data_IF_336794726142
#
_entry.id   IF_336794726142
#
_cell.length_a   1.000
_cell.length_b   1.000
_cell.length_c   1.000
_cell.angle_alpha   90.00
_cell.angle_beta   90.00
_cell.angle_gamma   90.00
#
_symmetry.space_group_name_H-M   'P 1'
#
loop_
_entity.id
_entity.type
_entity.pdbx_description
1 polymer ?
#
# COMPACT_ATOMS: atom_id res chain seq x y z
N UNK A 1 -52.02 -19.96 32.88
CA UNK A 1 -51.06 -19.18 32.47
C UNK A 1 -50.15 -19.30 33.90
N UNK A 2 -48.56 -20.59 34.08
CA UNK A 2 -48.75 -20.21 35.62
C UNK A 2 -47.53 -19.07 35.57
N UNK A 3 -47.14 -18.92 36.98
CA UNK A 3 -46.43 -17.65 37.06
C UNK A 3 -44.95 -18.35 36.55
N UNK A 4 -44.20 -19.06 36.19
CA UNK A 4 -43.38 -19.66 35.26
C UNK A 4 -43.15 -19.00 34.23
N UNK A 5 -44.10 -18.48 33.36
CA UNK A 5 -44.30 -17.83 32.07
C UNK A 5 -43.75 -16.03 31.99
N UNK A 6 -43.66 -15.85 33.00
CA UNK A 6 -43.21 -14.84 33.04
C UNK A 6 -41.45 -14.74 33.18
N UNK A 7 -40.64 -15.17 33.58
CA UNK A 7 -39.30 -16.05 33.63
C UNK A 7 -38.68 -16.56 32.20
N UNK A 8 -39.42 -16.72 31.43
CA UNK A 8 -39.06 -16.72 30.15
C UNK A 8 -38.18 -15.64 29.47
N UNK A 9 -36.93 -15.93 29.17
CA UNK A 9 -36.51 -14.14 28.78
C UNK A 9 -37.67 -13.83 27.37
N UNK A 10 -38.20 -12.66 26.98
CA UNK A 10 -38.82 -12.64 26.43
C UNK A 10 -37.92 -12.29 25.10
N UNK A 11 -38.91 -13.47 23.52
CA UNK A 11 -38.19 -13.53 22.49
C UNK A 11 -37.34 -12.42 21.85
N UNK A 12 -37.99 -11.07 22.06
CA UNK A 12 -37.79 -10.06 21.60
C UNK A 12 -36.21 -9.28 22.48
N UNK A 13 -35.94 -9.73 23.25
CA UNK A 13 -34.64 -9.79 24.16
C UNK A 13 -33.81 -10.37 23.84
N UNK A 14 -33.98 -11.42 23.56
CA UNK A 14 -32.99 -12.79 22.85
C UNK A 14 -32.50 -12.40 21.77
N UNK A 15 -33.19 -11.90 20.53
CA UNK A 15 -33.35 -11.23 19.09
C UNK A 15 -32.21 -10.30 19.06
N UNK A 16 -32.28 -9.43 20.12
CA UNK A 16 -31.37 -8.07 20.74
C UNK A 16 -29.85 -7.92 21.12
N UNK A 17 -29.83 -9.33 22.13
CA UNK A 17 -28.54 -10.15 22.28
C UNK A 17 -27.74 -10.76 21.39
N UNK A 18 -28.55 -11.20 20.31
CA UNK A 18 -27.67 -11.89 19.05
C UNK A 18 -27.43 -10.54 18.39
N UNK A 19 -28.45 -9.75 18.34
CA UNK A 19 -27.51 -8.59 16.88
C UNK A 19 -26.42 -7.83 17.83
N UNK A 20 -26.57 -7.60 18.79
CA UNK A 20 -25.85 -6.72 19.91
C UNK A 20 -24.20 -7.71 19.88
N UNK A 21 -24.44 -8.95 20.04
CA UNK A 21 -23.33 -10.26 20.30
C UNK A 21 -22.22 -10.37 18.76
N UNK A 22 -23.01 -10.47 17.57
CA UNK A 22 -22.92 -10.17 16.44
C UNK A 22 -22.12 -8.57 15.40
N UNK A 23 -22.38 -7.52 16.05
CA UNK A 23 -22.04 -6.60 16.17
C UNK A 23 -20.24 -6.40 16.77
N UNK A 24 -20.65 -6.73 18.25
CA UNK A 24 -19.49 -6.55 18.89
C UNK A 24 -18.49 -7.49 18.57
N UNK A 25 -18.82 -9.04 18.30
CA UNK A 25 -17.91 -9.89 18.30
C UNK A 25 -17.08 -10.18 16.39
N UNK A 26 -18.14 -9.08 15.73
CA UNK A 26 -18.18 -9.29 14.37
C UNK A 26 -18.36 -10.39 13.87
N UNK A 27 -19.20 -11.61 14.11
CA UNK A 27 -19.61 -12.75 14.04
C UNK A 27 -21.07 -12.99 13.25
N UNK A 28 -21.39 -13.60 12.79
CA UNK A 28 -23.26 -13.75 12.33
C UNK A 28 -23.41 -15.51 12.49
N UNK A 29 -23.95 -15.14 13.92
CA UNK A 29 -24.78 -16.44 14.45
C UNK A 29 -25.52 -16.01 14.95
N UNK A 30 -26.86 -17.04 14.64
CA UNK A 30 -28.17 -16.88 14.96
C UNK A 30 -28.85 -17.15 16.02
N UNK A 31 -27.95 -17.65 17.01
CA UNK A 31 -27.94 -17.89 18.51
C UNK A 31 -26.73 -17.08 19.70
N UNK A 32 -27.25 -16.79 20.47
CA UNK A 32 -26.54 -16.29 21.72
C UNK A 32 -25.69 -17.71 22.34
N UNK A 33 -24.37 -17.15 22.34
CA UNK A 33 -22.87 -17.82 21.78
C UNK A 33 -21.83 -17.83 23.46
N UNK A 34 -22.28 -16.51 24.30
CA UNK A 34 -21.86 -15.70 25.04
C UNK A 34 -23.19 -15.55 26.49
N UNK A 35 -22.32 -15.31 27.73
CA UNK A 35 -23.62 -14.91 28.43
C UNK A 35 -23.66 -13.41 28.94
N UNK A 36 -24.89 -13.00 29.29
CA UNK A 36 -25.12 -11.37 29.32
C UNK A 36 -23.91 -10.64 30.14
N UNK A 37 -23.44 -11.34 30.71
CA UNK A 37 -21.87 -10.45 31.26
C UNK A 37 -20.76 -10.46 30.38
N UNK A 38 -20.39 -11.42 29.54
CA UNK A 38 -19.09 -11.62 28.91
C UNK A 38 -19.64 -10.62 27.34
N UNK A 39 -21.29 -10.63 27.06
CA UNK A 39 -21.45 -9.72 26.37
C UNK A 39 -21.59 -8.28 26.73
N UNK A 40 -21.67 -7.73 28.19
CA UNK A 40 -21.84 -6.49 28.44
C UNK A 40 -20.57 -5.77 28.45
N UNK A 41 -19.05 -7.17 28.78
CA UNK A 41 -18.10 -6.49 29.09
C UNK A 41 -17.16 -6.08 27.54
N UNK A 42 -17.85 -7.22 26.96
CA UNK A 42 -17.44 -6.81 25.29
C UNK A 42 -18.17 -5.80 24.44
N UNK A 43 -19.17 -5.31 25.05
CA UNK A 43 -19.82 -3.61 24.38
C UNK A 43 -18.62 -2.66 24.85
N UNK A 44 -18.85 -2.67 26.35
CA UNK A 44 -18.04 -1.93 27.30
C UNK A 44 -16.32 -1.48 26.53
N UNK A 45 -16.01 -2.94 26.40
CA UNK A 45 -14.34 -2.86 25.85
C UNK A 45 -14.71 -2.18 24.08
N UNK A 46 -15.68 -2.49 23.33
CA UNK A 46 -15.82 -2.18 22.11
C UNK A 46 -16.45 -0.74 22.18
N UNK A 47 -17.03 0.38 22.94
CA UNK A 47 -17.30 1.27 22.85
C UNK A 47 -15.93 2.30 23.62
N UNK A 48 -15.47 1.31 24.42
CA UNK A 48 -14.26 2.51 25.05
C UNK A 48 -12.57 2.55 23.80
N UNK A 49 -12.37 1.46 23.16
CA UNK A 49 -11.62 1.37 21.98
C UNK A 49 -11.84 2.27 20.78
N UNK A 50 -12.96 2.14 20.29
CA UNK A 50 -13.92 3.11 19.28
C UNK A 50 -13.49 4.36 20.04
N UNK A 51 -14.35 4.83 21.11
CA UNK A 51 -14.29 6.36 21.42
C UNK A 51 -13.13 6.83 21.68
N UNK A 52 -11.75 6.14 22.10
CA UNK A 52 -10.54 6.89 22.08
C UNK A 52 -9.84 7.20 20.78
N UNK A 53 -10.66 5.98 19.89
CA UNK A 53 -9.94 6.46 18.31
C UNK A 53 -10.57 7.75 17.65
N UNK A 54 -12.11 7.46 18.00
CA UNK A 54 -12.55 8.96 17.71
C UNK A 54 -11.64 10.40 18.35
N UNK A 55 -11.71 10.33 19.66
CA UNK A 55 -11.38 11.51 20.34
C UNK A 55 -9.98 11.99 19.52
N UNK A 56 -8.92 10.54 19.37
CA UNK A 56 -7.43 11.00 18.77
C UNK A 56 -8.12 11.67 17.39
N UNK A 57 -9.26 11.22 16.51
CA UNK A 57 -9.09 11.74 15.18
C UNK A 57 -9.45 13.45 15.12
N UNK A 58 -10.71 13.82 16.44
CA UNK A 58 -10.73 14.74 16.81
C UNK A 58 -9.14 15.87 16.81
N UNK A 59 -8.84 15.25 17.34
CA UNK A 59 -7.49 16.32 17.72
C UNK A 59 -7.09 16.29 16.65
N UNK A 60 -7.06 15.64 16.01
CA UNK A 60 -5.35 15.55 14.72
C UNK A 60 -6.15 16.45 13.59
N UNK A 61 -7.75 16.23 13.76
CA UNK A 61 -8.38 16.82 12.29
C UNK A 61 -8.21 18.40 12.67
N UNK A 62 -8.39 18.84 14.13
CA UNK A 62 -8.20 20.28 14.29
C UNK A 62 -6.75 20.68 14.22
N UNK A 63 -6.03 19.83 14.49
CA UNK A 63 -4.52 20.46 15.03
C UNK A 63 -3.36 20.05 13.65
N UNK A 64 -3.51 19.48 12.79
CA UNK A 64 -2.81 19.10 11.64
C UNK A 64 -3.01 20.38 10.41
N UNK A 65 -1.48 20.01 9.76
CA UNK A 65 -1.76 21.43 8.52
C UNK A 65 -1.27 19.88 7.61
N UNK A 66 -0.62 18.60 7.91
CA UNK A 66 -0.66 17.54 6.69
C UNK A 66 -2.07 17.17 6.24
N UNK A 67 -1.77 17.34 4.93
CA UNK A 67 -3.36 16.82 4.00
C UNK A 67 -3.08 15.20 4.34
N UNK A 68 -2.56 14.34 4.05
CA UNK A 68 -2.61 12.95 4.84
C UNK A 68 -3.35 12.45 5.92
N UNK A 69 -2.89 12.97 6.94
CA UNK A 69 -3.00 13.34 8.31
C UNK A 69 -4.83 13.55 8.37
N UNK A 70 -4.87 14.50 7.65
CA UNK A 70 -6.52 15.14 8.10
C UNK A 70 -7.12 14.37 6.99
N UNK A 71 -7.35 13.91 5.93
CA UNK A 71 -8.21 13.22 5.39
C UNK A 71 -8.18 11.81 5.63
N UNK A 72 -7.22 11.16 5.90
CA UNK A 72 -7.20 9.69 6.55
C UNK A 72 -7.63 9.82 8.01
N UNK A 73 -7.60 10.81 8.60
CA UNK A 73 -8.28 10.53 10.15
C UNK A 73 -9.75 11.02 9.92
N UNK A 74 -10.24 12.15 8.73
CA UNK A 74 -11.10 12.37 8.50
C UNK A 74 -12.29 11.52 8.56
N UNK A 75 -11.63 10.24 7.58
CA UNK A 75 -12.22 9.06 7.06
C UNK A 75 -11.97 7.87 7.99
N UNK A 76 -11.05 7.81 9.11
CA UNK A 76 -10.89 7.02 9.77
C UNK A 76 -12.15 7.27 11.29
N UNK A 77 -12.33 9.03 11.34
CA UNK A 77 -13.55 9.21 12.41
C UNK A 77 -14.71 8.85 11.61
N UNK A 78 -14.83 8.79 10.73
CA UNK A 78 -16.49 8.53 9.67
C UNK A 78 -16.22 6.55 10.34
N UNK A 79 -15.28 6.26 10.16
CA UNK A 79 -15.43 4.82 10.26
C UNK A 79 -16.07 4.25 11.88
N UNK A 80 -15.01 4.78 12.64
CA UNK A 80 -15.13 4.48 14.71
C UNK A 80 -16.72 4.91 14.65
N UNK A 81 -17.67 6.11 14.17
CA UNK A 81 -18.48 6.43 14.64
C UNK A 81 -19.63 5.43 14.02
N UNK A 82 -19.46 5.10 12.60
CA UNK A 82 -20.79 4.63 12.11
C UNK A 82 -20.02 3.08 12.77
N UNK A 83 -19.49 2.74 13.66
CA UNK A 83 -19.30 1.33 14.27
C UNK A 83 -19.93 1.58 15.37
N UNK A 84 -19.44 2.90 16.56
CA UNK A 84 -20.57 2.83 17.41
C UNK A 84 -21.82 3.43 17.40
N UNK A 85 -22.05 3.99 16.11
CA UNK A 85 -23.77 4.45 16.12
C UNK A 85 -24.63 3.11 16.12
N UNK A 86 -23.92 1.64 15.57
CA UNK A 86 -24.66 0.69 15.53
C UNK A 86 -24.82 -0.04 16.95
N UNK A 87 -24.13 0.48 18.15
CA UNK A 87 -24.75 0.01 19.40
C UNK A 87 -25.22 1.38 20.63
N UNK A 88 -26.00 2.25 19.57
CA UNK A 88 -26.35 3.28 20.34
C UNK A 88 -27.96 2.81 21.27
N UNK A 89 -28.82 1.86 20.68
CA UNK A 89 -29.84 0.88 21.52
C UNK A 89 -29.26 0.29 22.25
N UNK A 90 -27.86 0.15 22.64
CA UNK A 90 -27.51 -1.04 23.69
C UNK A 90 -26.61 -0.15 24.54
N UNK A 91 -26.17 1.02 24.38
CA UNK A 91 -25.03 1.49 25.09
C UNK A 91 -25.80 3.19 25.31
N UNK A 92 -25.60 3.66 26.71
CA UNK A 92 -25.73 5.02 26.64
C UNK A 92 -24.34 5.22 26.88
N UNK A 93 -24.58 6.42 25.66
CA UNK A 93 -23.29 7.81 25.45
C UNK A 93 -23.65 9.11 26.76
N UNK A 94 -22.84 9.65 27.01
CA UNK A 94 -22.63 11.01 27.98
C UNK A 94 -23.15 12.07 26.95
N UNK A 95 -22.59 11.94 25.75
CA UNK A 95 -22.34 12.98 25.11
C UNK A 95 -23.27 12.75 23.85
N UNK A 96 -23.05 13.94 22.41
CA UNK A 96 -24.16 13.69 21.54
C UNK A 96 -24.02 12.48 21.08
N UNK A 97 -25.33 11.65 20.78
CA UNK A 97 -24.85 10.49 20.07
C UNK A 97 -24.27 10.16 18.81
N UNK A 98 -23.59 8.87 18.44
CA UNK A 98 -22.41 8.75 17.65
C UNK A 98 -23.17 9.27 15.52
N UNK A 99 -24.35 8.78 15.50
CA UNK A 99 -25.49 8.96 14.33
C UNK A 99 -25.45 10.37 14.38
N UNK A 100 -25.81 11.38 15.50
CA UNK A 100 -25.77 12.30 15.60
C UNK A 100 -24.45 13.28 15.00
N UNK A 101 -23.77 12.74 15.56
CA UNK A 101 -22.08 13.06 15.23
C UNK A 101 -21.17 12.53 13.83
N UNK A 102 -21.96 12.03 13.16
CA UNK A 102 -22.16 11.48 12.01
C UNK A 102 -22.91 12.98 11.25
N UNK A 103 -24.05 12.88 11.44
CA UNK A 103 -24.80 13.76 10.31
C UNK A 103 -24.16 15.41 10.95
N UNK A 104 -24.08 15.80 12.13
CA UNK A 104 -22.92 16.66 12.12
C UNK A 104 -21.81 16.52 11.18
N UNK A 105 -20.80 15.92 11.13
CA UNK A 105 -19.77 16.04 10.60
C UNK A 105 -19.76 15.65 8.79
N UNK A 106 -20.60 14.83 8.22
CA UNK A 106 -21.30 15.52 7.09
C UNK A 106 -21.99 17.28 6.64
N UNK A 107 -22.46 17.67 7.44
CA UNK A 107 -22.79 18.92 7.18
C UNK A 107 -21.35 19.96 7.38
N UNK A 108 -20.78 19.71 8.07
CA UNK A 108 -19.67 20.70 8.93
C UNK A 108 -18.63 20.16 7.87
N UNK A 109 -18.64 19.13 6.99
CA UNK A 109 -17.56 18.26 6.15
C UNK A 109 -16.69 19.84 5.14
N UNK A 110 -16.77 20.66 4.69
CA UNK A 110 -16.69 21.25 3.71
C UNK A 110 -16.19 22.42 4.62
N UNK A 111 -17.03 23.12 5.63
CA UNK A 111 -16.21 24.00 6.59
C UNK A 111 -14.83 23.79 6.85
N UNK A 112 -15.19 22.57 7.86
CA UNK A 112 -13.54 21.73 8.31
C UNK A 112 -12.42 21.08 7.28
N UNK A 113 -12.72 20.98 6.14
CA UNK A 113 -11.50 21.31 4.88
C UNK A 113 -11.54 22.93 4.39
N UNK A 114 -12.24 23.59 4.50
CA UNK A 114 -11.63 24.96 4.41
C UNK A 114 -10.76 24.92 5.59
N UNK A 115 -10.79 25.47 6.71
CA UNK A 115 -10.20 25.63 7.99
C UNK A 115 -8.94 24.93 7.69
N UNK A 116 -9.39 23.69 7.33
CA UNK A 116 -7.94 23.01 7.13
C UNK A 116 -7.08 23.42 6.17
N UNK A 117 -7.58 23.59 4.78
CA UNK A 117 -7.03 24.69 3.55
C UNK A 117 -6.27 25.68 4.35
N UNK A 118 -6.77 26.53 4.81
CA UNK A 118 -6.45 27.97 5.27
C UNK A 118 -5.61 27.72 6.77
N UNK A 119 -5.34 26.92 7.43
CA UNK A 119 -4.44 26.56 8.61
C UNK A 119 -3.13 26.21 7.62
N UNK A 120 -2.90 25.36 6.95
CA UNK A 120 -2.39 24.73 6.52
C UNK A 120 -1.33 25.31 5.18
N UNK A 121 -2.23 26.18 4.56
CA UNK A 121 -1.68 27.43 3.87
C UNK A 121 -0.99 28.31 4.61
N UNK A 122 -1.78 28.83 6.07
CA UNK A 122 -0.82 29.78 6.71
C UNK A 122 0.72 29.52 7.08
N UNK A 123 0.58 28.17 7.84
CA UNK A 123 1.63 27.28 7.91
C UNK A 123 2.70 27.24 6.74
N UNK A 124 2.36 27.20 5.71
CA UNK A 124 3.49 27.07 4.59
C UNK A 124 3.89 28.57 4.63
N UNK A 125 3.11 29.15 4.31
CA UNK A 125 3.26 30.84 4.29
C UNK A 125 4.45 31.32 5.38
N UNK A 126 4.45 31.04 6.53
CA UNK A 126 5.35 31.21 7.88
C UNK A 126 6.36 31.03 7.06
N UNK A 127 6.59 29.19 7.16
CA UNK A 127 7.90 28.89 6.29
C UNK A 127 8.31 29.59 5.34
N UNK A 128 7.44 29.35 3.99
CA UNK A 128 8.56 30.06 3.36
C UNK A 128 8.90 31.29 2.90
N UNK A 129 7.96 32.08 4.32
CA UNK A 129 9.15 33.25 4.15
C UNK A 129 10.10 33.98 5.02
N UNK A 130 10.71 32.64 5.13
CA UNK A 130 12.08 32.39 6.36
C UNK A 130 13.14 31.85 5.01
N UNK A 131 12.62 31.23 4.33
CA UNK A 131 13.89 31.30 2.31
C UNK A 131 14.46 32.05 1.83
N UNK A 132 15.93 31.97 1.65
CA UNK A 132 16.92 32.24 1.40
C UNK A 132 16.60 32.34 -0.14
N UNK A 133 16.08 31.57 -0.81
CA UNK A 133 15.89 31.28 -2.19
C UNK A 133 14.40 31.46 -2.66
N UNK A 134 14.02 32.15 -4.02
CA UNK A 134 12.69 32.14 -4.68
C UNK A 134 12.72 30.92 -5.28
N UNK A 135 13.46 30.28 -5.49
CA UNK A 135 12.87 28.76 -6.08
C UNK A 135 12.78 27.72 -5.07
N UNK A 136 13.48 27.78 -3.86
CA UNK A 136 13.42 27.03 -2.80
C UNK A 136 11.46 27.32 -2.26
N UNK A 137 10.53 28.26 -2.27
CA UNK A 137 9.89 29.32 -1.68
C UNK A 137 8.65 28.53 -2.76
N UNK A 138 8.80 28.93 -4.43
CA UNK A 138 7.97 28.34 -5.25
C UNK A 138 8.24 27.07 -4.96
N UNK A 139 9.11 26.13 -4.81
CA UNK A 139 8.97 24.41 -5.14
C UNK A 139 8.25 23.57 -3.50
N UNK A 140 8.45 24.46 -2.75
CA UNK A 140 7.36 24.55 -1.41
C UNK A 140 5.89 24.69 -1.59
N UNK A 141 5.84 25.51 -2.30
CA UNK A 141 4.67 26.02 -2.53
C UNK A 141 3.49 24.94 -3.66
N UNK A 142 4.43 24.45 -4.97
CA UNK A 142 3.80 23.70 -5.99
C UNK A 142 3.87 22.27 -5.18
N UNK A 143 4.74 21.81 -4.08
CA UNK A 143 4.38 20.62 -3.58
C UNK A 143 3.10 20.94 -2.64
N UNK A 144 2.52 21.82 -1.97
CA UNK A 144 1.39 21.63 -1.39
C UNK A 144 0.87 21.83 -2.10
N UNK A 145 0.52 22.03 -3.09
CA UNK A 145 -0.92 22.08 -3.94
C UNK A 145 -0.34 20.64 -4.68
N UNK A 146 0.01 20.13 -5.10
CA UNK A 146 0.06 18.43 -5.93
C UNK A 146 -0.02 18.10 -4.16
N UNK A 147 0.07 17.75 -3.13
CA UNK A 147 -0.29 17.30 -2.27
C UNK A 147 -1.86 17.21 -2.18
N UNK A 148 -2.33 18.17 -1.75
CA UNK A 148 -3.55 18.88 -1.72
C UNK A 148 -4.34 18.44 -2.77
N UNK A 149 -4.37 18.44 -4.29
CA UNK A 149 -4.95 17.68 -4.96
C UNK A 149 -4.94 16.70 -5.14
N UNK A 150 -4.61 16.11 -4.36
CA UNK A 150 -4.73 14.05 -4.84
C UNK A 150 -5.81 13.95 -3.42
N UNK A 151 -6.05 14.64 -2.76
CA UNK A 151 -7.32 14.55 -1.92
C UNK A 151 -8.86 15.30 -2.61
N UNK A 152 -8.61 16.32 -4.04
CA UNK A 152 -9.53 16.80 -4.88
C UNK A 152 -10.50 16.03 -4.44
N UNK A 153 -10.93 14.18 -4.75
CA UNK A 153 -12.26 13.55 -4.58
C UNK A 153 -13.04 13.78 -3.70
N UNK A 154 -12.37 13.91 -2.35
CA UNK A 154 -12.75 14.02 -0.96
C UNK A 154 -13.66 15.66 -0.72
N UNK A 155 -13.25 16.53 -1.59
CA UNK A 155 -13.61 17.80 -1.70
C UNK A 155 -14.78 18.07 -2.48
N UNK A 156 -15.67 18.91 -1.99
CA UNK A 156 -16.68 20.18 -2.52
C UNK A 156 -16.11 21.09 -3.79
N UNK A 157 -16.91 21.16 -4.83
CA UNK A 157 -16.57 22.39 -5.14
C UNK A 157 -16.05 23.43 -4.72
N UNK A 158 -17.21 23.98 -4.07
CA UNK A 158 -16.55 25.42 -2.79
C UNK A 158 -14.75 25.01 -2.32
N UNK A 159 -14.42 24.03 -1.85
CA UNK A 159 -13.46 23.59 -0.84
C UNK A 159 -12.59 23.85 -2.35
N UNK A 160 -12.54 23.07 -3.46
CA UNK A 160 -11.95 23.51 -4.91
C UNK A 160 -11.44 25.16 -5.45
N UNK A 161 -12.48 25.93 -5.03
CA UNK A 161 -12.50 27.20 -5.36
C UNK A 161 -11.50 28.05 -4.61
N UNK A 162 -11.90 27.90 -2.85
CA UNK A 162 -10.91 28.09 -1.52
C UNK A 162 -9.76 28.10 -2.44
N UNK A 163 -9.47 26.53 -2.55
CA UNK A 163 -7.99 26.63 -3.28
C UNK A 163 -7.32 27.29 -4.43
N UNK A 164 -8.03 27.29 -5.72
CA UNK A 164 -7.58 28.83 -6.30
C UNK A 164 -7.60 29.74 -6.40
N UNK A 165 -8.62 30.48 -5.62
CA UNK A 165 -8.02 31.48 -4.76
C UNK A 165 -6.94 31.49 -4.02
N UNK A 166 -6.43 30.92 -3.34
CA UNK A 166 -4.91 30.68 -2.97
C UNK A 166 -4.13 30.60 -3.68
N UNK A 167 -3.66 30.06 -5.10
CA UNK A 167 -3.26 29.61 -5.91
C UNK A 167 -3.01 30.82 -6.69
N UNK A 168 -3.96 31.39 -6.76
CA UNK A 168 -4.13 32.94 -7.74
C UNK A 168 -3.85 34.27 -7.14
N UNK A 169 -3.68 33.96 -5.78
CA UNK A 169 -3.29 34.95 -4.37
C UNK A 169 -2.21 35.49 -4.60
N UNK A 170 -1.31 34.10 -4.91
CA UNK A 170 0.17 33.49 -4.90
C UNK A 170 0.43 34.06 -6.53
N UNK A 171 1.47 34.83 -7.32
CA UNK A 171 2.16 35.05 -8.08
C UNK A 171 2.65 33.89 -9.43
N UNK A 172 2.01 32.49 -8.53
CA UNK A 172 2.67 31.25 -9.16
C UNK A 172 1.75 31.04 -10.62
N UNK A 173 1.15 32.03 -11.24
CA UNK A 173 0.43 31.83 -12.65
C UNK A 173 1.72 31.36 -13.58
N UNK A 174 2.95 31.63 -13.14
CA UNK A 174 4.01 31.33 -14.06
C UNK A 174 4.94 30.22 -13.71
N UNK A 175 4.36 29.31 -12.43
CA UNK A 175 5.03 27.97 -12.58
C UNK A 175 4.62 27.02 -13.36
N UNK A 176 5.24 26.65 -14.50
CA UNK A 176 5.09 25.30 -14.80
C UNK A 176 5.57 24.19 -13.73
N UNK A 177 3.71 23.65 -13.50
CA UNK A 177 3.58 22.46 -12.78
C UNK A 177 4.40 21.85 -13.52
N UNK A 178 5.32 20.88 -13.19
CA UNK A 178 5.93 19.67 -13.52
C UNK A 178 5.18 18.70 -13.78
N UNK A 179 3.64 18.60 -15.02
CA UNK A 179 3.57 17.58 -15.09
C UNK A 179 3.69 16.30 -15.40
N UNK A 180 5.00 16.28 -15.49
CA UNK A 180 5.68 15.01 -16.00
C UNK A 180 5.74 13.85 -15.26
N UNK A 181 5.90 14.36 -14.10
CA UNK A 181 6.03 13.29 -13.09
C UNK A 181 4.23 13.06 -12.66
N UNK A 182 3.80 13.82 -12.55
CA UNK A 182 2.03 13.02 -12.75
C UNK A 182 1.52 12.08 -13.62
N UNK A 183 1.97 12.55 -14.96
CA UNK A 183 1.63 11.96 -16.12
C UNK A 183 2.54 10.66 -15.70
N UNK A 184 3.94 10.86 -15.70
CA UNK A 184 4.51 9.37 -15.41
C UNK A 184 3.43 8.33 -14.82
N UNK A 185 3.17 8.95 -13.44
CA UNK A 185 2.83 8.40 -12.55
C UNK A 185 1.36 7.70 -12.53
N UNK A 186 -0.05 8.42 -13.43
CA UNK A 186 -0.52 8.50 -13.91
C UNK A 186 -0.70 7.04 -15.00
N UNK A 187 0.13 7.05 -15.70
CA UNK A 187 0.61 6.20 -16.84
C UNK A 187 0.99 4.79 -16.12
N UNK A 188 1.74 5.08 -14.68
CA UNK A 188 2.12 4.01 -14.40
C UNK A 188 0.66 2.93 -13.82
N UNK A 189 -0.04 4.04 -12.79
CA UNK A 189 -0.82 3.05 -12.35
C UNK A 189 -1.86 2.94 -13.27
N UNK A 190 -1.85 2.89 -14.70
CA UNK A 190 -2.67 2.33 -15.89
C UNK A 190 -2.01 1.23 -16.09
N UNK A 191 -0.58 0.77 -15.69
CA UNK A 191 0.29 0.08 -16.30
C UNK A 191 -0.07 -1.32 -15.40
N UNK A 192 -0.17 -0.60 -13.79
CA UNK A 192 -0.31 -1.88 -12.65
C UNK A 192 -1.56 -2.43 -12.87
N UNK A 193 -2.03 -3.32 -13.18
CA UNK A 193 -3.27 -4.01 -13.26
C UNK A 193 -3.61 -5.22 -12.65
N UNK A 194 -4.59 -5.90 -12.57
CA UNK A 194 -5.05 -6.89 -11.90
C UNK A 194 -3.96 -8.29 -12.19
N UNK A 195 -3.61 -8.59 -13.31
CA UNK A 195 -2.81 -9.34 -14.03
C UNK A 195 -1.09 -9.21 -13.16
N UNK A 196 -0.91 -7.99 -12.65
CA UNK A 196 0.51 -7.95 -11.85
C UNK A 196 0.38 -8.01 -10.52
N UNK A 197 -0.63 -7.76 -9.95
CA UNK A 197 -1.00 -8.21 -8.68
C UNK A 197 -1.02 -9.29 -8.64
N UNK A 198 -1.55 -10.26 -9.55
CA UNK A 198 -1.47 -11.66 -9.62
C UNK A 198 -0.69 -12.83 -10.13
N UNK A 199 -0.04 -11.63 -10.93
CA UNK A 199 1.41 -12.52 -11.29
C UNK A 199 2.64 -12.55 -10.07
N UNK A 200 2.81 -11.02 -9.08
CA UNK A 200 3.35 -11.04 -7.67
C UNK A 200 2.95 -11.89 -6.81
N UNK A 201 1.81 -12.31 -6.55
CA UNK A 201 1.18 -12.86 -5.52
C UNK A 201 1.06 -14.43 -5.78
N UNK A 202 1.11 -14.56 -7.00
CA UNK A 202 1.73 -15.90 -7.32
C UNK A 202 2.93 -16.50 -7.48
N UNK A 203 3.77 -15.59 -7.21
CA UNK A 203 5.39 -15.72 -7.19
C UNK A 203 5.71 -15.49 -5.78
N UNK A 204 5.29 -14.59 -4.87
CA UNK A 204 5.37 -14.60 -3.58
C UNK A 204 4.72 -15.86 -2.42
N UNK A 205 3.67 -16.82 -2.64
CA UNK A 205 2.59 -17.82 -2.18
C UNK A 205 3.68 -19.35 -2.12
N UNK A 206 4.57 -19.36 -3.68
CA UNK A 206 5.59 -20.29 -4.20
C UNK A 206 6.95 -20.34 -3.41
N UNK A 207 7.61 -18.88 -3.40
CA UNK A 207 8.79 -18.89 -2.87
C UNK A 207 8.66 -19.16 -1.21
N UNK A 208 9.52 -20.69 -0.99
CA UNK A 208 9.91 -21.13 -0.07
C UNK A 208 10.47 -20.58 1.24
N UNK A 209 10.73 -19.34 0.96
CA UNK A 209 10.84 -19.25 1.97
C UNK A 209 9.91 -17.88 2.91
N UNK A 210 9.16 -17.58 1.96
CA UNK A 210 7.68 -16.74 2.39
C UNK A 210 6.81 -18.06 3.04
N UNK A 211 6.75 -19.04 2.55
CA UNK A 211 6.04 -19.82 2.38
C UNK A 211 6.43 -20.68 3.73
N UNK A 212 7.66 -21.01 4.08
CA UNK A 212 8.28 -21.60 5.36
C UNK A 212 7.62 -20.26 6.44
N UNK A 213 7.35 -19.10 6.59
CA UNK A 213 7.05 -17.98 7.67
C UNK A 213 5.55 -17.72 7.68
N UNK A 214 4.60 -18.24 6.46
CA UNK A 214 3.34 -18.68 6.37
C UNK A 214 2.79 -20.09 5.45
N UNK A 215 2.72 -21.15 6.49
CA UNK A 215 2.50 -22.23 5.86
C UNK A 215 1.23 -22.57 5.10
N UNK A 216 0.29 -21.33 5.55
CA UNK A 216 -0.88 -21.65 5.39
C UNK A 216 -1.24 -20.47 3.91
N UNK A 217 -0.16 -19.81 3.55
CA UNK A 217 -0.31 -18.83 2.77
C UNK A 217 0.17 -17.47 3.27
N UNK A 218 0.29 -16.98 2.45
CA UNK A 218 0.34 -15.22 2.64
C UNK A 218 -0.85 -14.45 2.60
N UNK A 219 -1.38 -13.69 3.39
CA UNK A 219 -3.06 -13.42 3.05
C UNK A 219 -2.87 -12.30 1.87
N UNK A 220 -3.58 -12.51 0.85
CA UNK A 220 -3.43 -11.74 -0.45
C UNK A 220 -3.87 -10.32 -0.31
N UNK A 221 -4.46 -9.65 0.42
CA UNK A 221 -4.83 -8.33 0.80
C UNK A 221 -3.14 -7.77 1.82
N UNK A 222 -2.29 -8.55 2.12
CA UNK A 222 -1.35 -8.25 2.51
C UNK A 222 -0.16 -7.75 1.51
N UNK A 223 -0.04 -8.68 0.58
CA UNK A 223 0.67 -8.86 -0.61
C UNK A 223 0.70 -7.27 -1.56
N UNK A 224 -0.64 -7.28 -1.63
CA UNK A 224 -1.50 -6.47 -2.24
C UNK A 224 -1.61 -4.95 -1.77
N UNK A 225 -1.27 -5.01 -0.72
CA UNK A 225 -1.00 -3.67 0.20
C UNK A 225 0.26 -3.62 -0.29
N UNK A 226 1.63 -4.37 -0.02
CA UNK A 226 2.84 -3.89 -0.25
C UNK A 226 3.17 -3.51 -1.73
N UNK A 227 2.48 -4.19 -2.58
CA UNK A 227 2.73 -3.93 -4.10
C UNK A 227 2.41 -2.26 -4.37
N UNK A 228 1.38 -1.94 -3.84
CA UNK A 228 0.48 -0.80 -4.14
C UNK A 228 1.15 0.36 -3.15
N UNK A 229 2.02 -0.02 -1.96
CA UNK A 229 2.86 1.04 -1.13
C UNK A 229 4.08 1.21 -1.81
N UNK A 230 4.72 0.07 -2.36
CA UNK A 230 5.96 -0.01 -3.10
C UNK A 230 5.57 0.98 -4.22
N UNK A 231 4.84 0.75 -5.16
CA UNK A 231 4.23 1.46 -6.15
C UNK A 231 4.07 2.93 -6.18
N UNK A 232 3.94 3.45 -4.98
CA UNK A 232 3.62 4.84 -4.41
C UNK A 232 4.88 5.22 -3.80
N UNK A 233 6.07 4.29 -4.10
CA UNK A 233 7.36 5.18 -4.28
C UNK A 233 7.98 5.28 -2.66
N UNK A 234 7.16 4.33 -1.42
CA UNK A 234 7.79 3.59 -0.01
C UNK A 234 8.52 3.31 0.09
N UNK A 235 9.07 3.16 1.02
CA UNK A 235 10.55 2.36 0.78
C UNK A 235 10.31 1.01 2.11
N UNK A 236 10.72 -0.40 1.18
CA UNK A 236 10.81 -1.40 2.20
C UNK A 236 10.28 -1.31 3.55
N UNK A 237 10.94 -0.60 4.47
CA UNK A 237 11.01 -0.20 5.61
C UNK A 237 9.75 -0.01 6.33
N UNK A 238 9.18 1.33 5.64
CA UNK A 238 7.97 2.10 6.22
C UNK A 238 6.73 1.17 5.69
N UNK A 239 7.01 0.23 4.36
CA UNK A 239 6.19 -0.76 4.50
C UNK A 239 5.60 -1.67 5.23
N UNK A 240 6.92 -2.21 5.87
CA UNK A 240 7.24 -3.37 6.84
C UNK A 240 6.58 -2.52 8.45
N UNK A 241 7.12 -1.34 8.35
CA UNK A 241 6.30 -1.04 10.03
C UNK A 241 4.59 -1.13 10.07
N UNK A 242 4.11 -0.76 8.49
CA UNK A 242 2.70 -0.75 8.37
C UNK A 242 2.26 -2.40 8.74
N UNK A 243 2.83 -3.36 8.13
CA UNK A 243 3.32 -4.84 7.76
C UNK A 243 2.41 -5.36 9.11
N UNK A 244 3.74 -5.21 10.22
CA UNK A 244 4.38 -5.91 11.78
C UNK A 244 2.54 -4.92 12.24
N UNK A 245 2.03 -3.95 12.64
CA UNK A 245 0.80 -3.86 12.57
C UNK A 245 -0.29 -4.74 12.26
N UNK A 246 -0.30 -5.15 11.17
CA UNK A 246 -1.21 -6.34 11.02
C UNK A 246 -0.98 -7.85 11.46
N UNK A 247 0.41 -8.10 11.54
CA UNK A 247 1.05 -9.51 12.11
C UNK A 247 1.23 -8.87 13.67
N UNK A 248 0.95 -9.24 14.53
CA UNK A 248 1.41 -9.33 16.05
C UNK A 248 2.12 -10.06 16.30
N UNK A 249 1.63 -11.19 16.00
CA UNK A 249 2.67 -12.52 16.10
C UNK A 249 4.24 -13.15 15.47
N UNK A 250 4.22 -11.99 14.53
CA UNK A 250 5.76 -12.47 13.46
C UNK A 250 6.49 -11.32 13.85
N UNK A 251 7.91 -11.87 13.87
CA UNK A 251 8.99 -11.04 14.71
C UNK A 251 9.32 -10.27 13.41
N UNK A 252 9.97 -9.09 13.48
CA UNK A 252 9.67 -7.40 12.61
C UNK A 252 11.23 -7.81 11.49
N UNK A 253 11.97 -8.64 11.60
CA UNK A 253 12.95 -9.27 11.26
C UNK A 253 12.94 -9.96 9.86
N UNK A 254 11.78 -10.84 10.06
CA UNK A 254 11.08 -11.74 9.01
C UNK A 254 10.06 -11.22 8.38
N UNK A 255 9.08 -10.24 8.80
CA UNK A 255 8.64 -9.71 7.85
C UNK A 255 9.39 -8.57 6.93
N UNK A 256 10.21 -7.47 7.41
CA UNK A 256 11.13 -7.09 7.07
C UNK A 256 11.86 -7.96 5.54
N UNK A 257 12.32 -8.86 5.68
CA UNK A 257 12.72 -9.78 4.24
C UNK A 257 11.97 -10.01 3.68
N UNK A 258 10.44 -10.71 3.93
CA UNK A 258 9.44 -11.03 3.20
C UNK A 258 8.67 -9.51 2.57
N UNK A 259 8.64 -8.41 3.00
CA UNK A 259 8.03 -6.85 2.42
C UNK A 259 9.90 -6.85 1.19
N UNK A 260 11.22 -7.03 1.60
CA UNK A 260 12.15 -6.68 0.63
C UNK A 260 11.78 -7.47 -0.38
N UNK A 261 11.32 -8.55 -0.14
CA UNK A 261 11.10 -9.92 -1.38
C UNK A 261 10.12 -9.88 -2.36
N UNK A 262 8.91 -9.15 -1.51
CA UNK A 262 7.36 -9.00 -2.37
C UNK A 262 7.84 -7.25 -3.31
N UNK A 263 8.70 -6.54 -2.89
CA UNK A 263 9.21 -5.01 -3.56
C UNK A 263 10.11 -5.40 -4.80
N UNK A 264 11.08 -6.39 -4.29
CA UNK A 264 11.91 -6.95 -5.56
C UNK A 264 11.11 -7.17 -6.30
N UNK A 265 10.18 -8.47 -6.30
CA UNK A 265 8.97 -9.16 -7.48
C UNK A 265 8.63 -8.36 -8.05
N UNK A 266 7.88 -7.47 -6.96
CA UNK A 266 7.28 -6.28 -7.77
C UNK A 266 7.70 -5.41 -9.18
N UNK A 267 8.80 -5.28 -8.67
CA UNK A 267 9.77 -4.40 -9.68
C UNK A 267 10.13 -4.92 -11.34
N UNK A 268 10.60 -6.48 -10.80
CA UNK A 268 10.38 -7.10 -11.98
C UNK A 268 9.35 -7.32 -13.07
N UNK A 269 8.31 -8.02 -12.13
CA UNK A 269 7.14 -7.84 -12.51
C UNK A 269 6.48 -6.62 -13.70
N UNK A 270 6.67 -5.76 -13.34
CA UNK A 270 6.35 -4.35 -13.87
C UNK A 270 7.54 -4.26 -15.14
N UNK A 271 8.96 -4.10 -15.32
CA UNK A 271 9.74 -4.28 -15.64
C UNK A 271 9.50 -5.59 -16.84
N UNK A 272 9.28 -6.72 -16.83
CA UNK A 272 8.87 -7.84 -17.67
C UNK A 272 7.73 -7.45 -18.20
N UNK A 273 6.53 -7.25 -18.01
CA UNK A 273 5.05 -6.85 -18.66
C UNK A 273 5.32 -5.84 -19.08
N UNK A 274 6.35 -4.55 -19.10
CA UNK A 274 6.36 -3.77 -20.01
C UNK A 274 7.12 -4.06 -21.29
N UNK A 275 8.70 -4.76 -20.95
CA UNK A 275 9.00 -5.17 -21.82
C UNK A 275 8.37 -6.05 -22.56
N UNK A 276 7.48 -7.11 -22.64
CA UNK A 276 6.73 -8.20 -23.47
C UNK A 276 5.47 -7.33 -24.44
N UNK A 277 5.03 -6.31 -23.36
CA UNK A 277 4.21 -5.77 -24.37
C UNK A 277 4.71 -4.37 -25.82
N UNK A 278 5.94 -4.54 -25.60
CA UNK A 278 6.69 -4.47 -26.57
C UNK A 278 7.45 -5.25 -27.32
N UNK A 279 7.42 -6.46 -26.99
CA UNK A 279 8.06 -7.53 -27.87
C UNK A 279 9.02 -7.72 -27.53
N UNK A 280 10.17 -7.05 -26.50
CA UNK A 280 11.29 -7.46 -25.58
C UNK A 280 11.43 -8.94 -24.83
N UNK A 281 11.68 -9.85 -25.75
CA UNK A 281 11.69 -11.04 -24.40
C UNK A 281 13.29 -10.92 -23.95
N UNK A 282 14.37 -10.54 -24.29
CA UNK A 282 15.92 -10.30 -23.66
C UNK A 282 16.31 -9.35 -22.96
N UNK A 283 16.97 -9.99 -21.40
CA UNK A 283 17.66 -8.72 -20.99
C UNK A 283 18.93 -9.33 -20.47
N UNK A 284 19.52 -7.94 -20.03
CA UNK A 284 21.14 -8.32 -19.10
C UNK A 284 20.61 -8.59 -17.60
N UNK A 285 21.17 -9.41 -16.77
CA UNK A 285 21.19 -9.98 -15.65
C UNK A 285 22.27 -9.26 -15.47
N UNK A 286 21.77 -8.07 -13.92
CA UNK A 286 22.73 -6.95 -13.02
C UNK A 286 22.59 -6.83 -11.66
N UNK A 287 23.47 -7.44 -11.31
CA UNK A 287 23.89 -7.36 -9.80
C UNK A 287 24.20 -6.02 -9.21
N UNK A 288 23.97 -6.52 -7.82
CA UNK A 288 24.31 -5.16 -7.26
C UNK A 288 26.32 -4.60 -6.97
N UNK A 289 26.81 -5.80 -7.12
CA UNK A 289 28.48 -5.72 -7.37
C UNK A 289 29.30 -5.75 -5.87
N UNK A 290 27.73 -5.92 -5.03
CA UNK A 290 27.71 -5.96 -3.83
C UNK A 290 28.45 -7.16 -2.90
N UNK A 291 29.07 -7.52 -2.08
CA UNK A 291 29.87 -8.84 -1.42
C UNK A 291 28.40 -9.32 -0.72
N UNK A 292 27.31 -9.45 -0.77
CA UNK A 292 26.17 -9.77 -0.82
C UNK A 292 25.51 -10.33 -1.49
N UNK A 293 25.87 -10.26 -2.63
CA UNK A 293 25.77 -10.97 -3.82
C UNK A 293 25.71 -12.40 -4.14
N UNK A 294 24.80 -13.26 -4.68
CA UNK A 294 25.00 -14.68 -4.11
C UNK A 294 26.42 -14.92 -5.52
N UNK A 295 27.36 -15.97 -4.87
CA UNK A 295 28.15 -16.52 -6.17
C UNK A 295 27.21 -16.93 -7.53
N UNK A 296 26.09 -17.73 -7.61
CA UNK A 296 24.99 -18.00 -8.49
C UNK A 296 24.96 -17.00 -9.56
N UNK A 297 24.37 -15.70 -8.83
CA UNK A 297 23.94 -14.41 -9.28
C UNK A 297 25.39 -14.21 -10.03
N UNK A 298 26.13 -13.52 -9.04
CA UNK A 298 27.70 -13.19 -9.88
C UNK A 298 28.04 -13.61 -10.98
N UNK A 299 27.96 -14.82 -10.92
CA UNK A 299 27.96 -15.66 -12.36
C UNK A 299 27.40 -15.40 -13.56
N UNK A 300 25.78 -14.72 -13.12
CA UNK A 300 25.50 -14.19 -14.11
C UNK A 300 25.39 -12.75 -14.31
N UNK A 301 26.11 -12.29 -13.68
CA UNK A 301 26.42 -11.02 -13.99
C UNK A 301 26.82 -10.51 -15.40
N UNK A 302 25.79 -9.50 -16.12
CA UNK A 302 26.20 -9.15 -17.62
C UNK A 302 26.16 -10.62 -18.85
N UNK A 303 24.84 -11.50 -18.46
CA UNK A 303 24.75 -12.89 -19.02
C UNK A 303 22.94 -12.43 -20.02
N UNK A 304 23.36 -12.62 -21.30
CA UNK A 304 21.70 -12.39 -21.60
C UNK A 304 20.58 -13.51 -21.32
N UNK A 305 19.62 -13.28 -20.48
CA UNK A 305 18.43 -14.18 -20.31
C UNK A 305 17.35 -14.05 -20.84
N UNK A 306 16.29 -14.72 -21.71
CA UNK A 306 14.89 -14.76 -21.88
C UNK A 306 13.87 -14.40 -20.57
N UNK A 307 13.40 -13.62 -21.13
CA UNK A 307 12.49 -13.75 -19.62
C UNK A 307 11.44 -15.40 -19.32
N UNK A 308 10.98 -15.56 -20.79
CA UNK A 308 10.38 -17.03 -20.78
C UNK A 308 11.19 -18.35 -20.33
N UNK A 309 12.24 -18.16 -20.18
CA UNK A 309 13.42 -19.59 -20.70
C UNK A 309 14.51 -18.72 -19.00
N UNK A 310 13.93 -18.27 -18.00
CA UNK A 310 14.78 -18.10 -16.62
C UNK A 310 15.66 -19.29 -16.65
N UNK A 311 17.13 -19.25 -15.57
CA UNK A 311 17.77 -20.09 -15.78
C UNK A 311 17.59 -20.59 -14.13
N UNK A 312 18.43 -22.07 -14.09
CA UNK A 312 18.55 -22.37 -12.75
C UNK A 312 19.76 -22.00 -12.05
N UNK A 313 20.10 -21.06 -11.80
CA UNK A 313 21.39 -20.15 -11.57
C UNK A 313 22.06 -21.13 -10.51
N UNK A 314 21.63 -21.79 -9.22
CA UNK A 314 22.21 -22.85 -8.21
C UNK A 314 22.65 -23.88 -9.20
N UNK A 315 22.76 -24.29 -10.39
CA UNK A 315 22.81 -25.31 -11.39
C UNK A 315 24.09 -25.03 -12.02
N UNK A 316 23.98 -23.80 -12.46
CA UNK A 316 25.50 -23.69 -13.34
C UNK A 316 26.98 -23.17 -12.31
N UNK A 317 26.64 -23.76 -11.14
CA UNK A 317 27.88 -23.72 -9.43
C UNK A 317 27.39 -25.01 -9.58
N UNK A 318 26.66 -26.16 -10.03
CA UNK A 318 26.49 -27.49 -8.97
C UNK A 318 25.89 -27.43 -7.86
N UNK A 319 25.30 -26.33 -7.67
CA UNK A 319 24.77 -26.30 -6.22
C UNK A 319 23.11 -26.61 -6.14
N UNK A 320 22.63 -27.08 -5.01
CA UNK A 320 21.20 -27.49 -4.82
C UNK A 320 20.16 -26.47 -6.11
N UNK A 321 19.63 -27.27 -6.82
CA UNK A 321 18.62 -26.40 -7.54
C UNK A 321 17.45 -25.57 -6.37
N UNK A 322 17.10 -24.17 -6.50
CA UNK A 322 15.89 -23.64 -5.81
C UNK A 322 15.11 -23.74 -6.73
N UNK A 323 14.60 -23.14 -7.97
CA UNK A 323 13.56 -22.49 -8.75
C UNK A 323 14.31 -21.93 -10.00
N UNK A 324 13.16 -22.07 -10.64
CA UNK A 324 13.36 -21.17 -12.51
C UNK A 324 13.12 -19.16 -12.04
N UNK A 325 13.52 -18.53 -12.04
CA UNK A 325 13.63 -17.10 -11.45
C UNK A 325 14.39 -16.05 -12.33
N UNK A 326 13.55 -15.13 -12.57
CA UNK A 326 14.51 -13.82 -13.03
C UNK A 326 15.30 -13.32 -12.26
N UNK A 327 15.67 -12.24 -13.18
CA UNK A 327 16.84 -11.53 -12.17
C UNK A 327 16.09 -10.24 -11.09
N UNK A 328 15.64 -10.69 -9.65
CA UNK A 328 15.19 -9.97 -8.87
C UNK A 328 14.21 -10.90 -8.03
N UNK A 329 13.72 -12.24 -8.42
CA UNK A 329 12.46 -12.62 -7.84
C UNK A 329 12.68 -13.64 -6.96
N UNK A 330 14.04 -14.15 -6.95
CA UNK A 330 14.33 -14.78 -5.30
C UNK A 330 14.54 -13.83 -4.14
N UNK A 331 14.69 -14.73 -3.19
CA UNK A 331 14.15 -14.05 -1.62
C UNK A 331 15.22 -13.27 -1.47
N UNK A 332 15.18 -12.33 -1.49
CA UNK A 332 16.31 -10.88 -0.84
C UNK A 332 17.26 -10.63 -1.87
N UNK A 333 16.48 -11.04 -3.06
CA UNK A 333 17.18 -10.61 -4.66
C UNK A 333 17.17 -8.92 -4.51
N UNK A 334 18.65 -8.27 -4.99
CA UNK A 334 18.63 -6.66 -5.53
C UNK A 334 19.06 -6.91 -7.09
N UNK A 335 19.58 -7.73 -7.61
CA UNK A 335 19.95 -7.99 -9.12
C UNK A 335 18.62 -7.39 -9.74
N UNK A 336 18.76 -6.78 -10.84
CA UNK A 336 17.68 -6.54 -11.82
C UNK A 336 17.74 -6.69 -13.34
N UNK A 337 16.73 -6.82 -14.13
CA UNK A 337 16.54 -7.45 -15.13
C UNK A 337 16.94 -5.63 -16.15
N UNK A 338 17.95 -5.75 -16.84
CA UNK A 338 18.44 -4.32 -18.06
C UNK A 338 17.59 -5.00 -19.59
N UNK A 339 16.39 -4.35 -19.31
CA UNK A 339 15.55 -4.58 -20.84
C UNK A 339 16.53 -4.62 -22.19
N UNK A 340 16.88 -5.29 -23.25
CA UNK A 340 17.46 -5.24 -24.37
C UNK A 340 16.70 -4.38 -25.16
N UNK A 341 16.68 -3.45 -25.48
CA UNK A 341 15.83 -2.79 -26.64
C UNK A 341 16.46 -2.42 -27.73
N UNK A 342 17.72 -2.58 -27.88
CA UNK A 342 18.93 -2.62 -28.93
C UNK A 342 19.95 -3.38 -29.14
N UNK A 343 20.32 -3.73 -29.74
CA UNK A 343 21.12 -5.38 -29.81
C UNK A 343 22.32 -4.40 -29.89
N UNK A 344 22.59 -3.26 -30.72
CA UNK A 344 23.71 -2.22 -30.78
C UNK A 344 24.03 -1.82 -29.74
N UNK A 345 23.88 -2.04 -28.88
CA UNK A 345 23.85 -1.24 -26.94
C UNK A 345 24.83 -2.32 -26.07
N UNK A 346 24.84 -3.87 -26.72
CA UNK A 346 25.48 -4.97 -26.34
C UNK A 346 26.85 -4.71 -27.56
N UNK A 347 27.87 -4.93 -26.16
CA UNK A 347 28.84 -5.76 -27.04
C UNK A 347 29.44 -7.25 -27.28
N UNK A 348 29.60 -7.39 -28.54
CA UNK A 348 29.73 -8.57 -29.57
C UNK A 348 30.91 -9.32 -29.58
N UNK A 349 31.30 -10.42 -29.59
CA UNK A 349 30.11 -11.57 -29.29
C UNK A 349 30.10 -11.74 -27.62
N UNK A 350 28.76 -11.94 -27.41
CA UNK A 350 28.16 -11.58 -25.67
C UNK A 350 27.74 -13.22 -24.59
N UNK A 351 28.21 -13.15 -23.76
CA UNK A 351 27.36 -14.60 -22.93
C UNK A 351 26.00 -14.25 -23.06
N UNK A 352 25.32 -15.89 -23.47
CA UNK A 352 24.03 -15.69 -23.54
C UNK A 352 23.70 -17.24 -23.05
N UNK A 353 23.08 -17.09 -22.23
CA UNK A 353 21.71 -18.17 -21.45
C UNK A 353 21.38 -18.92 -22.61
N UNK A 354 21.10 -20.03 -22.86
CA UNK A 354 20.45 -20.71 -24.56
C UNK A 354 20.79 -22.23 -23.82
N UNK A 355 19.59 -23.15 -24.17
CA UNK A 355 19.45 -24.16 -23.76
C UNK A 355 19.86 -24.93 -22.75
N UNK A 356 20.10 -24.25 -21.30
CA UNK A 356 20.81 -24.37 -20.08
C UNK A 356 21.95 -24.17 -19.81
N UNK A 357 22.76 -23.37 -20.78
CA UNK A 357 24.04 -23.34 -20.13
C UNK A 357 24.68 -22.12 -20.51
N UNK A 358 25.44 -21.42 -20.66
CA UNK A 358 25.98 -19.79 -20.71
C UNK A 358 27.03 -20.54 -22.19
N UNK A 359 26.95 -19.70 -22.86
CA UNK A 359 27.48 -19.53 -24.10
C UNK A 359 27.90 -18.79 -24.47
N UNK A 360 29.38 -18.01 -25.49
CA UNK A 360 29.44 -16.83 -26.00
C UNK A 360 28.70 -17.07 -27.17
N UNK A 361 28.02 -15.60 -27.98
CA UNK A 361 27.28 -16.05 -29.38
C UNK A 361 27.76 -14.53 -30.22
N UNK A 362 27.88 -14.72 -31.23
CA UNK A 362 27.57 -13.32 -32.37
C UNK A 362 26.58 -13.09 -32.59
N UNK A 363 26.28 -11.20 -32.80
CA UNK A 363 25.51 -10.93 -33.09
C UNK A 363 24.50 -11.98 -33.92
N UNK A 364 24.93 -12.00 -34.62
CA UNK A 364 24.31 -13.35 -36.16
C UNK A 364 23.71 -14.23 -35.13
N UNK A 365 24.64 -15.03 -34.35
CA UNK A 365 24.06 -16.46 -33.50
C UNK A 365 23.03 -16.06 -32.99
N UNK A 366 23.14 -15.03 -32.67
CA UNK A 366 21.98 -14.35 -30.86
C UNK A 366 20.67 -14.12 -31.73
N UNK A 367 20.38 -13.52 -33.20
CA UNK A 367 19.63 -12.84 -33.99
C UNK A 367 19.17 -14.50 -34.61
N UNK A 368 19.53 -15.49 -34.84
CA UNK A 368 18.75 -16.88 -34.74
C UNK A 368 17.92 -17.02 -34.04
N UNK A 369 18.17 -16.72 -33.01
CA UNK A 369 17.57 -17.42 -31.47
C UNK A 369 16.47 -16.41 -31.05
N UNK A 370 16.67 -15.26 -31.82
CA UNK A 370 15.62 -14.38 -31.03
C UNK A 370 14.18 -13.87 -31.60
#
# INVERSE_FOLDING_TARGET
>A
MGILDFFKPNKYENSKLIELQNIVFNIDSTSLQVSRKQLNDALNKYVSDHSKIVNDCVNLIGTTSDSNTFFTRFNLLNVHLKALSKVENYYSFSEMLPSAQLKKLSIDKDMLINCFISKSWETLLSKTSSLKTEKAKQNNISKFFENIYGYKNNMSNSNVEHLEKLKNSTNLSKVKIDTSGKVIYDGLKKEIDASLYEYVYNKAINDKNIHKFFPEGIPKQTVFHIISEHFKGRRSEAINADICKMFFDISNKNLEKITQTICSISSIALTMSRSKKLGINWYVWRTCMDTRVRPSHAYLEDVLINYDTPPFSETLLNEKPIDNYNAGEQYRCRCCASPVIRLDFISWPHKVFYQNKIQTMTKEQFESIM
#
